data_IF_006909957518
#
_entry.id   IF_006909957518
#
_cell.length_a   1.000
_cell.length_b   1.000
_cell.length_c   1.000
_cell.angle_alpha   90.00
_cell.angle_beta   90.00
_cell.angle_gamma   90.00
#
_symmetry.space_group_name_H-M   'P 1'
#
loop_
_entity.id
_entity.type
_entity.pdbx_description
1 polymer ?
#
# COMPACT_ATOMS: atom_id res chain seq x y z
N UNK A 1 23.59 2.30 3.87
CA UNK A 1 22.94 1.79 4.93
C UNK A 1 21.33 1.92 3.90
N UNK A 2 20.86 0.78 4.34
CA UNK A 2 18.98 0.90 4.07
C UNK A 2 18.81 0.08 4.92
N UNK A 3 17.27 0.48 5.51
CA UNK A 3 16.17 -0.69 6.42
C UNK A 3 15.26 -1.64 5.73
N UNK A 4 15.47 -2.80 5.51
CA UNK A 4 14.21 -3.60 4.49
C UNK A 4 13.62 -4.26 5.50
N UNK A 5 12.36 -3.87 5.65
CA UNK A 5 11.22 -4.49 6.35
C UNK A 5 10.14 -5.43 5.00
N UNK A 6 10.56 -7.26 5.26
CA UNK A 6 10.18 -7.79 4.73
C UNK A 6 8.23 -7.85 5.51
N UNK A 7 7.19 -7.26 4.99
CA UNK A 7 5.99 -7.67 5.78
C UNK A 7 5.27 -8.93 5.55
N UNK A 8 4.78 -9.76 6.22
CA UNK A 8 3.90 -11.44 6.03
C UNK A 8 3.31 -11.41 6.98
N UNK A 9 1.93 -10.31 7.20
CA UNK A 9 1.16 -10.56 8.57
C UNK A 9 -0.46 -10.31 8.14
N UNK A 10 -0.83 -10.80 9.04
CA UNK A 10 -2.48 -10.99 9.02
C UNK A 10 -3.08 -9.56 10.44
N UNK A 11 -1.91 -9.22 10.92
CA UNK A 11 -2.43 -8.66 11.78
C UNK A 11 -2.22 -9.13 13.68
N UNK A 12 -2.68 -8.68 14.45
CA UNK A 12 -2.50 -8.74 15.47
C UNK A 12 -3.45 -10.39 16.49
N UNK A 13 -2.46 -11.17 17.52
CA UNK A 13 -3.59 -11.90 17.78
C UNK A 13 -4.34 -11.56 18.85
N UNK A 14 -5.84 -11.60 18.83
CA UNK A 14 -6.64 -11.28 19.61
C UNK A 14 -6.69 -11.14 21.12
N UNK A 15 -5.97 -12.66 21.50
CA UNK A 15 -5.43 -12.77 23.06
C UNK A 15 -4.32 -12.05 23.61
N UNK A 16 -3.26 -11.68 22.55
CA UNK A 16 -2.35 -10.72 23.06
C UNK A 16 -2.35 -9.53 22.36
N UNK A 17 -3.61 -8.83 22.36
CA UNK A 17 -4.00 -7.25 21.56
C UNK A 17 -2.95 -6.27 22.39
N UNK A 18 -3.15 -6.51 23.62
CA UNK A 18 -2.22 -5.29 24.10
C UNK A 18 -0.42 -5.12 24.50
N UNK A 19 -0.37 -6.74 23.88
CA UNK A 19 1.32 -6.84 23.72
C UNK A 19 1.56 -6.47 22.53
N UNK A 20 0.59 -7.00 21.67
CA UNK A 20 0.91 -6.06 20.12
C UNK A 20 0.71 -4.81 19.49
N UNK A 21 0.05 -4.43 20.42
CA UNK A 21 -0.56 -2.93 20.66
C UNK A 21 1.09 -2.41 20.57
N UNK A 22 1.55 -2.54 21.51
CA UNK A 22 2.46 -2.33 22.56
C UNK A 22 3.91 -2.49 21.73
N UNK A 23 4.06 -3.35 20.86
CA UNK A 23 4.78 -4.12 20.26
C UNK A 23 5.15 -2.89 18.76
N UNK A 24 3.95 -2.71 18.13
CA UNK A 24 3.47 -2.09 17.41
C UNK A 24 4.10 -0.22 17.65
N UNK A 25 3.51 0.54 18.43
CA UNK A 25 3.89 1.72 18.98
C UNK A 25 5.70 1.59 19.28
N UNK A 26 5.91 0.37 19.53
CA UNK A 26 7.99 0.61 19.78
C UNK A 26 8.57 0.63 18.17
N UNK A 27 7.72 -0.23 17.02
CA UNK A 27 7.84 -0.04 16.05
C UNK A 27 7.90 0.93 15.22
N UNK A 28 6.75 2.24 15.74
CA UNK A 28 6.01 3.53 15.14
C UNK A 28 7.59 4.14 15.90
N UNK A 29 7.90 4.57 16.69
CA UNK A 29 8.68 5.24 17.33
C UNK A 29 10.16 5.30 16.79
N UNK A 30 10.35 3.85 16.61
CA UNK A 30 11.81 3.34 16.30
C UNK A 30 11.99 4.06 14.58
N UNK A 31 10.83 4.06 13.76
CA UNK A 31 10.97 4.67 12.30
C UNK A 31 10.72 6.10 12.32
N UNK A 32 10.13 6.62 13.58
CA UNK A 32 10.63 7.96 13.65
C UNK A 32 12.24 8.29 14.57
N UNK A 33 12.32 8.11 14.74
CA UNK A 33 14.09 7.84 15.28
C UNK A 33 15.08 7.35 14.18
N UNK A 34 14.81 6.60 12.98
CA UNK A 34 15.34 6.55 11.60
C UNK A 34 15.08 7.49 10.93
N UNK A 35 13.91 8.14 10.78
CA UNK A 35 13.34 9.60 9.81
C UNK A 35 14.66 10.60 9.55
N UNK A 36 14.75 10.39 8.29
CA UNK A 36 15.86 11.36 7.81
C UNK A 36 17.53 10.76 8.44
N UNK A 37 17.60 9.56 8.72
CA UNK A 37 18.66 9.53 8.82
C UNK A 37 19.33 7.88 8.04
N UNK A 38 18.19 7.10 7.87
CA UNK A 38 18.51 5.90 7.41
C UNK A 38 17.01 5.57 6.49
N UNK A 39 17.19 5.26 5.34
CA UNK A 39 16.42 4.90 4.71
C UNK A 39 15.65 3.63 4.96
N UNK A 40 14.22 3.54 4.82
CA UNK A 40 13.34 2.43 5.30
C UNK A 40 12.23 1.84 4.43
N UNK A 41 12.50 0.66 4.03
CA UNK A 41 11.82 0.14 2.76
C UNK A 41 11.13 -0.79 3.24
N UNK A 42 9.57 -0.54 3.15
CA UNK A 42 8.45 -1.96 3.22
C UNK A 42 8.65 -2.77 1.72
N UNK A 43 8.49 -3.97 2.12
CA UNK A 43 8.59 -5.03 1.56
C UNK A 43 7.03 -5.67 1.39
N UNK A 44 6.48 -6.15 0.76
CA UNK A 44 5.13 -6.74 0.75
C UNK A 44 4.32 -7.91 -0.65
N UNK A 45 5.14 -8.73 0.03
CA UNK A 45 4.61 -10.30 -0.71
C UNK A 45 3.48 -10.72 -1.21
N UNK A 46 3.43 -12.10 -1.65
CA UNK A 46 1.94 -12.14 -1.95
C UNK A 46 1.39 -13.29 -0.88
N UNK A 47 2.55 -14.04 0.40
CA UNK A 47 1.88 -15.02 1.08
C UNK A 47 0.68 -14.71 1.69
N UNK A 48 1.06 -13.64 2.58
CA UNK A 48 -0.61 -13.11 3.55
C UNK A 48 -0.66 -11.82 3.55
N UNK A 49 0.56 -10.64 2.98
CA UNK A 49 -0.01 -9.48 2.41
C UNK A 49 1.09 -8.48 3.67
N UNK A 50 0.22 -7.44 4.05
CA UNK A 50 0.12 -6.74 5.34
C UNK A 50 -0.82 -6.13 5.62
N UNK A 51 -1.40 -6.24 7.00
CA UNK A 51 -2.56 -6.37 7.20
C UNK A 51 -2.45 -5.93 8.89
N UNK A 52 -3.63 -5.02 9.35
CA UNK A 52 -3.92 -4.55 10.83
C UNK A 52 -2.86 -3.80 11.37
N UNK A 53 -2.11 -3.52 12.28
CA UNK A 53 -1.60 -2.51 13.06
C UNK A 53 -0.43 -2.33 12.35
N UNK A 54 0.15 -3.43 11.78
CA UNK A 54 1.48 -3.68 10.51
C UNK A 54 1.30 -2.77 9.46
N UNK A 55 0.11 -2.19 8.91
CA UNK A 55 -0.15 -1.59 7.78
C UNK A 55 0.22 -0.29 7.75
N UNK A 56 0.06 -0.35 9.11
CA UNK A 56 0.50 1.30 9.55
C UNK A 56 1.92 1.50 9.51
N UNK A 57 2.68 0.57 10.05
CA UNK A 57 4.26 0.46 9.97
C UNK A 57 4.65 1.07 9.03
N UNK A 58 4.24 0.03 7.94
CA UNK A 58 4.14 -0.14 6.12
C UNK A 58 4.27 1.29 5.71
N UNK A 59 3.27 1.89 5.91
CA UNK A 59 2.78 2.86 5.84
C UNK A 59 3.93 4.48 6.05
N UNK A 60 4.54 4.13 7.34
CA UNK A 60 5.02 5.05 8.08
C UNK A 60 6.42 4.83 7.74
N UNK A 61 7.10 3.98 6.69
CA UNK A 61 8.03 3.70 6.13
C UNK A 61 8.69 5.12 4.77
N UNK A 62 9.51 4.99 4.08
CA UNK A 62 9.97 5.97 3.50
C UNK A 62 9.45 5.44 2.26
N UNK A 63 9.41 4.50 2.14
CA UNK A 63 9.40 3.81 0.72
C UNK A 63 8.39 2.20 0.92
N UNK A 64 7.11 1.93 -0.14
CA UNK A 64 6.38 0.40 -0.08
C UNK A 64 6.23 0.62 -1.35
N UNK A 65 7.15 -1.27 -1.90
CA UNK A 65 7.30 -1.92 -2.62
C UNK A 65 6.54 -3.14 -2.68
N UNK A 66 5.46 -3.21 -3.18
CA UNK A 66 4.76 -4.49 -3.60
C UNK A 66 5.11 -5.26 -4.46
N UNK A 67 4.31 -6.24 -4.59
CA UNK A 67 4.60 -7.73 -5.73
C UNK A 67 3.18 -7.06 -6.56
N UNK A 68 3.27 -7.52 -7.71
CA UNK A 68 1.63 -7.34 -8.31
C UNK A 68 0.52 -8.10 -7.32
N UNK A 69 0.98 -9.47 -6.90
CA UNK A 69 0.06 -10.23 -6.23
C UNK A 69 0.35 -10.16 -4.64
N UNK A 70 0.99 -9.04 -3.77
CA UNK A 70 0.99 -8.35 -2.99
C UNK A 70 -0.58 -7.65 -2.16
N UNK A 71 -0.59 -7.69 -1.11
CA UNK A 71 -2.01 -7.26 -0.81
C UNK A 71 -1.74 -6.64 0.80
N UNK A 72 -2.20 -5.06 1.00
CA UNK A 72 -1.88 -4.18 1.61
C UNK A 72 -3.33 -3.65 2.15
N UNK A 73 -3.24 -3.65 3.62
CA UNK A 73 -4.91 -2.99 4.09
C UNK A 73 -4.92 -3.07 5.65
N UNK A 74 -5.38 -2.49 6.14
CA UNK A 74 -5.42 -1.84 8.18
C UNK A 74 -6.53 -3.31 8.33
N UNK A 75 -7.73 -3.46 7.25
CA UNK A 75 -8.69 -5.17 8.04
C UNK A 75 -8.00 -5.84 6.88
N UNK A 76 -7.94 -6.85 7.24
CA UNK A 76 -7.98 -8.33 6.67
C UNK A 76 -9.34 -8.69 5.41
N UNK A 77 -9.49 -9.23 4.81
CA UNK A 77 -10.50 -9.65 3.73
C UNK A 77 -11.68 -10.50 4.67
N UNK A 78 -11.50 -10.95 5.33
CA UNK A 78 -11.98 -12.20 6.05
C UNK A 78 -13.22 -11.41 7.08
N UNK A 79 -11.82 -9.89 7.91
CA UNK A 79 -12.88 -9.59 8.91
C UNK A 79 -13.88 -8.59 8.38
N UNK A 80 -13.23 -7.96 7.08
CA UNK A 80 -14.72 -7.01 6.49
C UNK A 80 -15.81 -8.22 6.22
N UNK A 81 -15.29 -9.03 5.57
CA UNK A 81 -16.46 -10.29 5.41
C UNK A 81 -17.74 -9.73 6.74
N UNK A 82 -16.83 -10.27 7.84
CA UNK A 82 -17.42 -10.82 9.29
C UNK A 82 -18.40 -9.37 9.64
N UNK A 83 -18.05 -8.09 9.69
CA UNK A 83 -18.41 -6.86 10.06
C UNK A 83 -19.61 -6.69 9.09
N UNK A 84 -19.07 -6.29 8.01
CA UNK A 84 -20.12 -6.17 6.51
C UNK A 84 -21.31 -7.14 6.30
N UNK A 85 -20.78 -8.45 6.10
CA UNK A 85 -21.58 -9.24 5.79
C UNK A 85 -21.37 -10.16 4.13
N UNK A 86 -21.49 -10.74 3.91
CA UNK A 86 -21.17 -11.47 2.52
C UNK A 86 -21.53 -11.03 1.58
N UNK A 87 -22.49 -10.19 1.37
CA UNK A 87 -23.59 -9.62 0.22
C UNK A 87 -22.60 -8.58 -0.04
N UNK A 88 -22.32 -7.45 1.18
CA UNK A 88 -21.12 -6.28 0.91
C UNK A 88 -19.97 -6.61 0.85
N UNK A 89 -19.33 -7.86 0.72
CA UNK A 89 -17.47 -7.62 0.69
C UNK A 89 -17.99 -9.74 1.03
N UNK A 90 -17.29 -10.34 -0.14
CA UNK A 90 -17.26 -11.47 -0.44
C UNK A 90 -15.65 -12.11 -0.36
N UNK A 91 -15.15 -12.38 1.15
CA UNK A 91 -13.60 -12.57 1.01
C UNK A 91 -13.27 -13.82 0.24
N UNK A 92 -13.80 -14.92 -0.41
CA UNK A 92 -13.45 -15.63 -1.15
C UNK A 92 -13.54 -14.87 -2.63
N UNK A 93 -14.34 -13.73 -2.84
CA UNK A 93 -14.19 -12.99 -4.01
C UNK A 93 -12.70 -12.84 -4.55
N UNK A 94 -11.89 -13.76 -5.14
CA UNK A 94 -10.11 -13.00 -4.93
C UNK A 94 -10.20 -11.49 -6.39
N UNK A 95 -10.87 -11.63 -6.67
CA UNK A 95 -11.45 -10.13 -7.85
C UNK A 95 -11.57 -9.18 -6.79
N UNK A 96 -12.55 -9.33 -6.31
CA UNK A 96 -12.88 -7.99 -5.30
C UNK A 96 -11.91 -7.91 -4.23
N UNK A 97 -11.57 -8.72 -3.40
CA UNK A 97 -10.24 -8.33 -2.67
C UNK A 97 -8.71 -8.00 -3.46
N UNK A 98 -8.45 -7.98 -4.75
CA UNK A 98 -7.48 -7.60 -5.22
C UNK A 98 -7.87 -6.27 -5.55
N UNK A 99 -9.27 -5.85 -5.39
CA UNK A 99 -9.37 -4.56 -6.55
C UNK A 99 -9.13 -3.67 -5.30
N UNK A 100 -9.51 -4.24 -3.64
CA UNK A 100 -9.38 -3.55 -3.10
C UNK A 100 -8.22 -3.40 -1.87
N UNK A 101 -7.66 -4.19 -2.11
CA UNK A 101 -6.24 -4.29 -1.12
C UNK A 101 -4.69 -5.13 -2.27
N UNK A 102 -4.73 -5.21 -3.40
CA UNK A 102 -3.94 -5.73 -4.18
C UNK A 102 -2.75 -4.72 -4.59
N UNK A 103 -1.93 -5.00 -5.20
CA UNK A 103 -0.79 -4.54 -5.58
C UNK A 103 -0.70 -3.34 -6.74
N UNK A 104 -1.49 -3.40 -7.17
CA UNK A 104 -2.33 -2.76 -8.87
C UNK A 104 -2.91 -1.42 -8.34
N UNK A 105 -4.22 -1.91 -7.59
CA UNK A 105 -5.20 -0.52 -6.95
C UNK A 105 -4.29 0.12 -6.00
N UNK A 106 -3.44 -0.50 -5.37
CA UNK A 106 -2.38 0.50 -4.25
C UNK A 106 -1.19 1.21 -5.19
N UNK A 107 -1.01 1.26 -6.38
CA UNK A 107 -0.29 2.05 -7.27
C UNK A 107 -1.12 3.18 -7.83
N UNK A 108 -2.31 2.69 -7.98
CA UNK A 108 -3.07 3.45 -8.61
C UNK A 108 -3.21 4.64 -7.77
N UNK A 109 -3.31 4.24 -6.67
CA UNK A 109 -4.16 5.19 -5.74
C UNK A 109 -2.84 6.01 -4.53
N UNK A 110 -1.76 5.26 -5.34
CA UNK A 110 -0.48 5.78 -4.61
C UNK A 110 -0.28 5.24 -3.54
N UNK A 111 -1.11 3.71 -2.57
CA UNK A 111 -0.24 3.81 -1.70
C UNK A 111 1.06 2.74 -1.66
N UNK A 112 1.26 2.56 -2.39
CA UNK A 112 2.86 2.23 -2.89
C UNK A 112 3.48 3.09 -3.71
N UNK A 113 4.98 3.07 -3.81
CA UNK A 113 6.09 3.71 -4.64
C UNK A 113 6.33 2.83 -5.52
N UNK A 114 6.52 1.53 -5.15
CA UNK A 114 6.94 0.46 -6.54
C UNK A 114 5.90 -0.76 -6.94
N UNK A 115 5.44 -1.19 -7.61
CA UNK A 115 5.02 -2.38 -8.08
C UNK A 115 6.00 -3.08 -8.85
N UNK A 116 6.13 -4.51 -8.34
CA UNK A 116 7.14 -5.13 -9.34
C UNK A 116 6.55 -6.65 -9.29
N UNK A 117 7.24 -7.56 -10.04
CA UNK A 117 7.07 -9.01 -10.35
C UNK A 117 6.84 -9.67 -8.81
N UNK A 118 6.16 -10.85 -8.92
CA UNK A 118 6.18 -11.70 -7.53
C UNK A 118 7.07 -12.27 -7.46
N UNK A 119 8.75 -12.09 -7.74
CA UNK A 119 9.51 -12.87 -7.14
C UNK A 119 10.80 -12.33 -6.27
N UNK A 120 11.25 -13.26 -5.57
CA UNK A 120 12.49 -12.85 -4.88
C UNK A 120 13.33 -11.69 -5.72
N UNK A 121 13.72 -12.08 -6.95
CA UNK A 121 14.46 -11.47 -7.59
C UNK A 121 14.68 -10.06 -7.86
N UNK A 122 13.07 -9.90 -8.53
CA UNK A 122 12.58 -8.62 -8.63
C UNK A 122 12.57 -7.80 -7.18
N UNK A 123 12.00 -8.22 -5.72
CA UNK A 123 12.44 -7.69 -4.34
C UNK A 123 14.10 -7.63 -4.32
N UNK A 124 14.76 -8.27 -4.64
CA UNK A 124 16.54 -7.77 -4.43
C UNK A 124 17.12 -6.95 -5.76
N UNK A 125 16.00 -6.58 -6.89
CA UNK A 125 16.51 -5.81 -7.78
C UNK A 125 16.16 -4.01 -6.98
N UNK A 126 15.37 -4.40 -6.95
CA UNK A 126 14.28 -3.04 -6.45
C UNK A 126 14.50 -2.29 -5.13
N UNK A 127 15.31 -3.58 -4.20
CA UNK A 127 16.46 -3.07 -3.12
C UNK A 127 17.44 -2.19 -3.51
N UNK A 128 18.25 -3.23 -4.37
CA UNK A 128 19.43 -2.32 -4.50
C UNK A 128 19.34 -0.93 -5.59
N UNK A 129 18.59 -0.99 -6.50
CA UNK A 129 18.16 0.78 -7.24
C UNK A 129 17.59 1.48 -6.19
N UNK A 130 16.87 1.00 -4.95
CA UNK A 130 16.30 1.88 -3.81
C UNK A 130 17.72 2.38 -3.24
N UNK A 131 19.00 1.30 -2.74
CA UNK A 131 19.78 1.97 -2.20
C UNK A 131 20.59 2.25 -2.81
N UNK A 132 20.69 2.68 -4.12
CA UNK A 132 21.44 3.88 -5.42
C UNK A 132 20.49 5.35 -5.21
N UNK A 133 19.81 5.43 -4.34
CA UNK A 133 18.36 6.89 -4.68
C UNK A 133 19.13 7.69 -4.11
N UNK A 134 19.21 9.27 -4.15
CA UNK A 134 19.69 10.08 -3.47
C UNK A 134 18.71 10.67 -2.19
N UNK A 135 19.27 10.72 -1.29
CA UNK A 135 18.28 11.23 -0.31
C UNK A 135 17.01 12.19 -0.51
N UNK A 136 16.77 13.23 -1.52
CA UNK A 136 15.86 13.74 -1.48
C UNK A 136 14.70 13.33 -2.05
N UNK A 137 15.15 12.71 -3.48
CA UNK A 137 14.23 11.65 -4.00
C UNK A 137 13.56 10.61 -3.21
N UNK A 138 14.31 10.30 -2.06
CA UNK A 138 13.46 9.01 -1.14
C UNK A 138 12.54 10.11 -0.03
N UNK A 139 12.79 10.83 0.39
CA UNK A 139 12.26 11.53 1.17
C UNK A 139 10.89 12.74 0.15
N UNK A 140 10.78 12.78 -1.04
CA UNK A 140 9.92 13.15 -1.92
C UNK A 140 9.20 11.85 -1.95
N UNK A 141 9.46 10.73 -2.42
CA UNK A 141 8.45 9.63 -2.16
C UNK A 141 7.67 9.01 -0.97
N UNK A 142 8.26 9.48 0.29
CA UNK A 142 7.43 9.46 1.78
C UNK A 142 6.55 9.94 1.52
N UNK A 143 5.52 9.18 1.89
CA UNK A 143 4.10 8.70 1.82
C UNK A 143 3.27 10.00 2.92
N UNK A 144 4.34 10.15 4.23
CA UNK A 144 3.64 10.88 5.61
C UNK A 144 5.01 11.36 5.58
N UNK A 145 5.82 12.42 5.14
CA UNK A 145 6.34 13.31 4.68
C UNK A 145 6.62 15.08 5.37
N UNK A 146 5.15 15.28 5.37
CA UNK A 146 4.81 16.76 5.78
C UNK A 146 3.34 17.23 5.89
N UNK A 147 3.12 17.76 6.64
CA UNK A 147 1.73 18.25 6.48
C UNK A 147 0.87 18.65 5.44
N UNK A 148 1.79 19.28 4.75
CA UNK A 148 0.63 19.03 3.09
C UNK A 148 0.61 17.69 2.63
N UNK A 149 1.27 17.28 2.29
CA UNK A 149 1.06 15.85 1.85
C UNK A 149 -0.07 15.44 2.82
N UNK A 150 -0.31 15.44 3.97
CA UNK A 150 -0.89 14.77 4.72
C UNK A 150 -2.54 15.60 4.28
N UNK A 151 -2.33 16.88 4.33
CA UNK A 151 -3.68 17.35 3.91
C UNK A 151 -3.91 17.38 2.44
N UNK A 152 -3.13 17.33 1.49
CA UNK A 152 -3.24 16.44 0.04
C UNK A 152 -4.12 15.24 0.19
N UNK A 153 -3.58 14.00 0.44
CA UNK A 153 -4.06 12.94 0.93
C UNK A 153 -5.69 12.89 1.31
N UNK A 154 -5.86 13.54 2.60
CA UNK A 154 -7.56 13.75 2.72
C UNK A 154 -8.01 14.83 1.99
N UNK A 155 -7.56 15.61 1.17
CA UNK A 155 -8.47 16.19 0.32
C UNK A 155 -8.95 15.58 -1.28
N UNK A 156 -8.11 14.69 -1.41
CA UNK A 156 -7.85 13.49 -2.07
C UNK A 156 -9.24 12.05 -1.70
N UNK A 157 -8.73 11.66 -0.52
CA UNK A 157 -9.93 11.27 0.16
C UNK A 157 -11.09 11.88 0.03
N UNK A 158 -11.78 12.92 0.76
CA UNK A 158 -12.97 13.91 0.48
C UNK A 158 -13.47 13.55 -1.09
N UNK A 159 -12.48 13.79 -1.85
CA UNK A 159 -12.90 14.13 -3.29
C UNK A 159 -13.50 12.61 -3.72
N UNK A 160 -12.72 11.63 -3.37
CA UNK A 160 -13.09 10.17 -3.91
C UNK A 160 -14.47 9.69 -2.79
N UNK A 161 -14.69 10.33 -1.69
CA UNK A 161 -15.94 9.59 -0.93
C UNK A 161 -16.81 10.38 -1.69
N UNK A 162 -16.65 11.88 -1.95
CA UNK A 162 -17.80 12.74 -2.02
C UNK A 162 -18.34 12.24 -3.59
N UNK A 163 -17.69 11.11 -4.32
CA UNK A 163 -18.01 10.70 -6.12
C UNK A 163 -18.58 9.74 -5.44
N UNK A 164 -19.06 8.97 -4.41
CA UNK A 164 -19.91 7.72 -4.07
C UNK A 164 -19.45 6.52 -4.87
N UNK A 165 -18.23 6.27 -5.08
CA UNK A 165 -17.77 5.21 -5.77
C UNK A 165 -18.19 3.54 -5.02
N UNK A 166 -18.85 3.32 -6.52
CA UNK A 166 -19.37 1.53 -5.90
C UNK A 166 -18.42 0.90 -5.91
N UNK A 167 -17.28 0.61 -5.96
CA UNK A 167 -16.42 -0.18 -6.94
C UNK A 167 -15.02 0.91 -7.26
N UNK A 168 -13.70 -0.36 -6.78
CA UNK A 168 -12.62 0.56 -7.42
C UNK A 168 -12.29 0.45 -8.19
N UNK A 169 -12.69 0.46 -9.14
CA UNK A 169 -12.97 0.61 -11.00
C UNK A 169 -13.13 2.41 -11.23
N UNK A 170 -14.03 2.63 -10.64
CA UNK A 170 -14.82 4.58 -10.23
C UNK A 170 -13.40 4.75 -9.84
N UNK A 171 -13.12 4.65 -8.87
CA UNK A 171 -11.81 5.04 -8.37
C UNK A 171 -10.64 5.38 -9.58
N UNK A 172 -10.65 4.36 -9.94
CA UNK A 172 -9.02 3.79 -11.21
C UNK A 172 -9.85 4.91 -12.52
N UNK A 173 -10.98 5.02 -12.53
CA UNK A 173 -11.56 5.86 -13.92
C UNK A 173 -11.28 7.39 -13.38
N UNK A 174 -11.50 7.52 -12.05
CA UNK A 174 -11.17 9.36 -11.59
C UNK A 174 -9.61 9.37 -11.40
N UNK A 175 -8.53 8.51 -11.95
CA UNK A 175 -7.49 8.64 -12.07
C UNK A 175 -6.73 8.76 -13.51
N UNK A 176 -8.11 8.86 -14.43
CA UNK A 176 -8.21 8.94 -15.71
C UNK A 176 -7.48 7.56 -16.61
N UNK A 177 -7.66 6.71 -16.43
CA UNK A 177 -7.94 5.07 -16.84
C UNK A 177 -8.97 5.25 -17.94
N UNK A 178 -8.72 4.99 -19.20
CA UNK A 178 -9.96 4.68 -19.78
C UNK A 178 -10.91 3.34 -19.87
N UNK A 179 -9.85 2.21 -19.50
CA UNK A 179 -10.70 1.02 -19.61
C UNK A 179 -10.38 -0.01 -17.87
N UNK A 180 -10.81 0.93 -17.17
CA UNK A 180 -10.20 -0.22 -15.38
C UNK A 180 -10.81 -1.35 -15.20
N UNK A 181 -11.88 -1.93 -16.23
CA UNK A 181 -12.00 -3.49 -16.02
C UNK A 181 -10.99 -4.15 -16.21
N UNK A 182 -10.11 -3.95 -17.35
CA UNK A 182 -8.96 -4.60 -17.93
C UNK A 182 -7.87 -4.60 -17.22
N UNK A 183 -7.84 -3.28 -16.26
CA UNK A 183 -6.28 -3.00 -15.35
C UNK A 183 -5.96 -4.24 -14.45
N UNK A 184 -6.22 -4.95 -13.83
CA UNK A 184 -6.44 -6.19 -13.56
C UNK A 184 -5.75 -7.37 -13.79
N UNK A 185 -5.91 -7.70 -15.19
CA UNK A 185 -5.87 -8.51 -15.70
C UNK A 185 -4.74 -8.39 -17.21
N UNK A 186 -4.26 -7.20 -17.21
CA UNK A 186 -3.13 -7.05 -17.52
C UNK A 186 -1.81 -7.40 -17.10
N UNK A 187 -1.08 -8.11 -17.77
CA UNK A 187 0.28 -8.49 -17.07
C UNK A 187 1.23 -6.82 -16.68
N UNK A 188 2.07 -7.04 -16.04
CA UNK A 188 3.20 -6.09 -14.95
C UNK A 188 3.31 -5.08 -15.61
N UNK A 189 4.26 -5.55 -17.00
CA UNK A 189 4.63 -4.65 -17.86
C UNK A 189 3.59 -3.72 -18.51
N UNK A 190 3.00 -3.95 -19.29
CA UNK A 190 1.54 -3.87 -19.95
C UNK A 190 1.18 -2.28 -18.60
N UNK A 191 0.51 -3.03 -17.78
CA UNK A 191 -0.11 -2.18 -16.54
C UNK A 191 0.69 -1.39 -16.38
N UNK A 192 2.03 -1.08 -16.19
CA UNK A 192 3.02 -0.01 -15.63
C UNK A 192 3.25 0.78 -17.04
N UNK A 193 3.53 0.62 -18.00
CA UNK A 193 3.24 1.37 -19.56
C UNK A 193 2.22 2.04 -19.52
N UNK A 194 0.84 1.78 -19.02
CA UNK A 194 -0.56 2.24 -19.68
C UNK A 194 -1.32 3.09 -18.58
N UNK A 195 -0.90 2.34 -17.39
CA UNK A 195 -1.64 2.78 -15.74
C UNK A 195 -1.65 4.34 -15.67
N UNK A 196 -2.37 5.14 -15.17
CA UNK A 196 -2.48 6.18 -14.53
C UNK A 196 -2.67 6.60 -13.27
N UNK A 197 -1.80 7.08 -12.22
CA UNK A 197 -2.27 7.01 -10.81
C UNK A 197 -3.11 8.25 -10.99
N UNK A 198 -3.47 7.86 -9.28
CA UNK A 198 -4.50 9.60 -8.36
C UNK A 198 -2.98 10.10 -8.00
N UNK A 199 -3.19 11.81 -8.65
CA UNK A 199 -2.49 12.80 -8.12
C UNK A 199 -2.60 12.91 -6.89
N UNK A 200 -1.34 12.36 -6.10
CA UNK A 200 -1.12 13.67 -4.75
C UNK A 200 -0.77 14.81 -4.92
N UNK A 201 -1.43 15.41 -5.68
CA UNK A 201 -0.82 17.07 -5.65
C UNK A 201 -0.60 17.48 -4.14
N UNK A 202 0.60 18.19 -4.80
CA UNK A 202 1.41 19.15 -2.86
C UNK A 202 0.43 20.22 -3.43
N UNK A 203 -0.30 20.65 -2.31
CA UNK A 203 -1.41 22.01 -2.41
C UNK A 203 -0.08 23.12 -1.60
#
# INVERSE_FOLDING_TARGET
PIVLISFETGGVRLHEANAGLLAHAECMDMLQTLRGRVPVVAMIGSKIGCFGGMGFVAAATDIIVMSESGRLGLTGPEVIEQEMGRSEFDASDRALVFRTTGGKHKYIVGDCNYLIADSLTAFHQQAALIADLPWPQIEAMRRIGSEAKVRAQMALTKKISESEPSDARDVWAMAGNTAPQSLVDMDLETFLSNVKRLPVEEA
#
